data_IF_255613206400
#
_entry.id   IF_255613206400
#
_cell.length_a   1.000
_cell.length_b   1.000
_cell.length_c   1.000
_cell.angle_alpha   90.00
_cell.angle_beta   90.00
_cell.angle_gamma   90.00
#
_symmetry.space_group_name_H-M   'P 1'
#
loop_
_entity.id
_entity.type
_entity.pdbx_description
1 polymer ?
#
# COMPACT_ATOMS: atom_id res chain seq x y z
N UNK A 1 7.52 -12.49 3.59
CA UNK A 1 7.94 -11.02 3.83
C UNK A 1 9.94 -10.78 4.02
N UNK A 2 10.28 -11.42 3.52
CA UNK A 2 11.56 -11.36 2.94
C UNK A 2 11.72 -11.09 1.36
N UNK A 3 11.02 -12.46 0.55
CA UNK A 3 10.59 -12.04 -0.66
C UNK A 3 9.98 -10.83 -1.31
N UNK A 4 9.05 -10.18 -0.33
CA UNK A 4 8.83 -9.00 -1.10
C UNK A 4 9.73 -8.21 -0.86
N UNK A 5 10.71 -7.79 0.14
CA UNK A 5 11.83 -6.83 0.81
C UNK A 5 12.69 -6.88 -0.65
N UNK A 6 13.28 -8.36 -0.64
CA UNK A 6 13.73 -8.26 -2.10
C UNK A 6 13.43 -7.85 -3.66
N UNK A 7 12.55 -8.54 -3.72
CA UNK A 7 11.42 -8.02 -5.10
C UNK A 7 11.39 -6.21 -4.66
N UNK A 8 10.78 -5.77 -3.90
CA UNK A 8 11.11 -4.45 -3.95
C UNK A 8 12.44 -4.09 -4.38
N UNK A 9 13.36 -3.92 -4.05
CA UNK A 9 14.82 -3.56 -3.84
C UNK A 9 15.19 -3.92 -5.37
N UNK A 10 15.21 -4.60 -5.83
CA UNK A 10 15.19 -5.20 -7.28
C UNK A 10 14.24 -3.93 -8.47
N UNK A 11 13.12 -4.09 -8.01
CA UNK A 11 12.68 -2.88 -8.65
C UNK A 11 12.89 -1.84 -8.77
N UNK A 12 13.09 -1.34 -7.73
CA UNK A 12 13.69 0.18 -7.29
C UNK A 12 15.25 0.41 -7.96
N UNK A 13 15.54 -0.62 -7.73
CA UNK A 13 16.90 -0.24 -8.04
C UNK A 13 18.64 0.00 -7.49
N UNK A 14 18.13 -0.16 -6.24
CA UNK A 14 18.57 0.05 -4.75
C UNK A 14 19.59 -0.73 -4.69
N UNK A 15 20.38 -1.80 -5.14
CA UNK A 15 21.21 -3.07 -4.42
C UNK A 15 22.01 -2.84 -4.12
N UNK A 16 22.87 -1.53 -4.87
CA UNK A 16 24.17 -1.16 -4.92
C UNK A 16 24.17 -0.34 -3.72
N UNK A 17 23.21 0.62 -3.27
CA UNK A 17 23.63 1.27 -2.25
C UNK A 17 23.69 0.59 -0.79
N UNK A 18 24.41 1.41 0.24
CA UNK A 18 24.93 1.34 1.67
C UNK A 18 23.36 0.56 2.25
N UNK A 19 23.34 -0.92 3.41
CA UNK A 19 22.45 -1.15 3.80
C UNK A 19 21.48 -0.11 4.55
N UNK A 20 21.98 0.13 5.61
CA UNK A 20 21.33 1.53 6.20
C UNK A 20 20.50 2.68 4.96
N UNK A 21 21.04 2.78 4.03
CA UNK A 21 20.36 3.85 2.86
C UNK A 21 19.26 3.02 2.59
N UNK A 22 19.67 1.56 2.09
CA UNK A 22 18.48 0.65 1.35
C UNK A 22 17.59 0.77 2.59
N UNK A 23 17.50 0.64 3.85
CA UNK A 23 16.21 0.11 4.76
C UNK A 23 15.50 1.19 5.05
N UNK A 24 16.18 2.42 4.87
CA UNK A 24 15.49 4.20 5.00
C UNK A 24 15.00 3.77 4.00
N UNK A 25 15.05 3.85 2.82
CA UNK A 25 14.28 3.86 1.52
C UNK A 25 13.19 2.85 1.49
N UNK A 26 13.52 1.53 1.81
CA UNK A 26 12.28 0.43 1.97
C UNK A 26 11.28 1.24 3.03
N UNK A 27 11.85 1.47 3.92
CA UNK A 27 10.43 1.90 5.06
C UNK A 27 9.93 3.13 4.91
N UNK A 28 10.38 4.57 4.09
CA UNK A 28 10.05 5.29 3.26
C UNK A 28 9.20 4.38 2.18
N UNK A 29 9.28 3.75 1.44
CA UNK A 29 8.89 3.23 0.35
C UNK A 29 7.57 1.97 1.00
N UNK A 30 6.85 1.91 1.86
CA UNK A 30 6.15 0.77 2.31
C UNK A 30 5.25 1.89 2.79
N UNK A 31 6.04 3.24 4.09
CA UNK A 31 5.00 3.99 4.78
C UNK A 31 4.23 4.62 3.47
N UNK A 32 4.63 5.00 2.38
CA UNK A 32 4.05 5.82 1.12
C UNK A 32 3.29 4.56 0.54
N UNK A 33 3.34 3.24 -0.10
CA UNK A 33 2.74 2.73 -0.77
C UNK A 33 1.35 2.03 0.51
N UNK A 34 1.61 1.92 1.33
CA UNK A 34 0.51 1.81 2.18
C UNK A 34 -0.39 3.16 2.66
N UNK A 35 0.08 4.36 2.63
CA UNK A 35 -0.75 5.61 2.34
C UNK A 35 -1.59 5.57 1.34
N UNK A 36 -0.94 5.78 -0.43
CA UNK A 36 -1.84 5.24 -1.45
C UNK A 36 -2.69 3.86 -1.39
N UNK A 37 -2.64 3.01 -0.62
CA UNK A 37 -3.53 2.20 -0.17
C UNK A 37 -4.69 2.12 0.05
N UNK A 38 -4.17 3.24 1.43
CA UNK A 38 -5.62 3.56 2.04
C UNK A 38 -6.24 4.61 1.32
N UNK A 39 -5.96 5.07 0.71
CA UNK A 39 -6.01 7.24 -0.17
C UNK A 39 -7.08 6.40 -1.13
N UNK A 40 -6.56 4.95 -1.60
CA UNK A 40 -7.70 4.63 -3.03
C UNK A 40 -8.66 3.70 -2.42
N UNK A 41 -8.34 2.82 -1.14
CA UNK A 41 -9.88 2.29 -0.67
C UNK A 41 -10.55 3.53 -0.02
N UNK A 42 -10.21 4.83 0.43
CA UNK A 42 -11.24 5.90 1.40
C UNK A 42 -11.91 6.33 0.36
N UNK A 43 -10.98 6.77 -1.14
CA UNK A 43 -11.82 7.62 -2.13
C UNK A 43 -13.11 6.66 -2.93
N UNK A 44 -12.55 5.72 -2.67
CA UNK A 44 -13.92 4.73 -3.56
C UNK A 44 -14.79 3.73 -3.13
N UNK A 45 -14.89 4.34 -1.46
CA UNK A 45 -15.56 3.69 -0.85
C UNK A 45 -16.18 4.76 0.41
N UNK A 46 -17.67 4.08 0.52
CA UNK A 46 -18.83 5.08 1.17
C UNK A 46 -17.69 5.70 2.76
N UNK A 47 -18.11 6.76 2.63
CA UNK A 47 -17.19 7.49 4.41
C UNK A 47 -17.84 6.20 5.32
N UNK A 48 -18.83 5.76 5.52
CA UNK A 48 -19.88 4.30 6.63
C UNK A 48 -18.20 3.33 6.30
N UNK A 49 -18.27 2.76 5.08
CA UNK A 49 -16.55 2.11 4.78
C UNK A 49 -15.69 2.40 5.42
N UNK A 50 -15.48 3.63 5.09
CA UNK A 50 -14.16 4.08 5.56
C UNK A 50 -14.22 4.10 7.07
N UNK A 51 -14.91 4.48 7.84
CA UNK A 51 -15.35 4.39 9.46
C UNK A 51 -14.85 3.07 10.07
N UNK A 52 -14.94 1.82 8.98
CA UNK A 52 -15.53 0.56 9.36
C UNK A 52 -14.18 0.00 9.62
N UNK A 53 -13.59 0.28 8.58
CA UNK A 53 -12.12 -0.04 8.07
C UNK A 53 -10.54 0.80 9.35
N UNK A 54 -11.49 1.82 9.57
CA UNK A 54 -10.45 2.85 10.75
C UNK A 54 -10.81 2.04 11.98
N UNK A 55 -11.98 1.78 12.21
CA UNK A 55 -12.39 0.82 13.26
C UNK A 55 -11.63 -0.23 13.31
N UNK A 56 -11.80 -1.24 12.44
CA UNK A 56 -10.80 -2.05 12.56
C UNK A 56 -9.20 -2.09 12.84
N UNK A 57 -8.92 -1.09 12.15
CA UNK A 57 -6.91 -0.94 12.25
C UNK A 57 -7.21 -0.21 13.28
N UNK A 58 -7.80 0.29 14.46
CA UNK A 58 -7.53 1.02 15.83
C UNK A 58 -7.98 0.17 16.77
N UNK A 59 -8.59 -1.57 16.53
CA UNK A 59 -8.90 -2.68 17.23
C UNK A 59 -10.43 -2.38 18.18
N UNK A 60 -10.99 -1.05 17.49
CA UNK A 60 -12.59 -0.91 18.14
C UNK A 60 -13.74 -1.48 17.81
N UNK A 61 -13.23 -2.29 16.55
CA UNK A 61 -13.88 -3.03 15.45
C UNK A 61 -13.41 -5.00 15.84
N UNK A 62 -14.46 -6.10 16.07
CA UNK A 62 -13.80 -6.69 16.84
C UNK A 62 -13.83 -7.91 15.44
N UNK A 63 -14.46 -7.58 14.36
CA UNK A 63 -14.26 -7.70 12.36
C UNK A 63 -12.60 -7.88 12.30
N UNK A 64 -11.87 -8.82 11.66
CA UNK A 64 -10.78 -8.93 11.19
C UNK A 64 -10.72 -7.63 9.90
N UNK A 65 -9.64 -7.06 9.89
CA UNK A 65 -9.53 -6.03 8.59
C UNK A 65 -9.49 -6.81 7.42
N UNK A 66 -9.23 -8.29 7.40
CA UNK A 66 -9.73 -8.92 6.21
C UNK A 66 -10.77 -9.00 5.93
N UNK A 67 -11.58 -9.57 6.63
CA UNK A 67 -13.17 -9.49 6.47
C UNK A 67 -14.52 -8.46 6.03
N UNK A 68 -13.38 -7.29 6.58
CA UNK A 68 -13.97 -5.83 6.59
C UNK A 68 -13.62 -5.39 5.12
N UNK A 69 -12.28 -5.67 5.09
CA UNK A 69 -11.86 -5.10 3.24
C UNK A 69 -12.27 -5.81 2.47
N UNK A 70 -13.03 -7.90 2.32
CA UNK A 70 -13.39 -8.47 1.70
C UNK A 70 -14.56 -7.93 1.38
N UNK A 71 -15.61 -7.31 2.42
CA UNK A 71 -16.78 -7.00 2.12
C UNK A 71 -16.92 -5.71 1.25
N UNK A 72 -16.02 -4.75 1.73
CA UNK A 72 -15.51 -3.25 0.72
C UNK A 72 -15.52 -3.84 -0.40
N UNK A 73 -14.30 -4.60 -0.63
CA UNK A 73 -13.89 -4.94 -2.09
C UNK A 73 -15.48 -5.46 -3.13
N UNK A 74 -15.80 -6.60 -2.11
CA UNK A 74 -17.04 -7.02 -3.30
C UNK A 74 -18.18 -6.21 -3.26
N UNK A 75 -18.18 -5.26 -3.06
CA UNK A 75 -18.95 -3.67 -3.52
C UNK A 75 -18.44 -2.77 -3.98
N UNK A 76 -17.29 -2.24 -4.33
CA UNK A 76 -16.70 -1.78 -5.01
C UNK A 76 -16.31 -2.69 -6.91
N UNK A 77 -16.62 -2.77 -7.73
CA UNK A 77 -16.52 -2.90 -9.00
C UNK A 77 -15.36 -2.15 -9.38
N UNK A 78 -13.93 -3.02 -9.52
CA UNK A 78 -12.67 -2.75 -10.38
C UNK A 78 -12.17 -2.27 -9.11
N UNK A 79 -12.00 -2.11 -7.62
CA UNK A 79 -11.37 -1.59 -6.82
C UNK A 79 -10.06 -2.28 -6.76
N UNK A 80 -10.19 -3.82 -6.98
CA UNK A 80 -8.96 -4.47 -6.96
C UNK A 80 -7.69 -3.71 -8.32
N UNK A 81 -8.78 -3.71 -9.21
CA UNK A 81 -7.91 -2.79 -10.03
C UNK A 81 -7.20 -1.32 -10.21
N UNK A 82 -7.94 -0.66 -9.44
CA UNK A 82 -7.34 0.76 -9.24
C UNK A 82 -6.61 0.68 -8.17
N UNK A 83 -6.13 0.16 -7.47
CA UNK A 83 -5.25 -0.21 -5.96
C UNK A 83 -4.23 -0.94 -6.83
N UNK A 84 -4.54 -1.94 -7.69
CA UNK A 84 -3.03 -2.11 -8.92
C UNK A 84 -2.35 -0.88 -9.31
N UNK A 85 -3.12 -0.20 -10.10
CA UNK A 85 -2.76 0.90 -11.07
C UNK A 85 -2.08 1.78 -10.09
N UNK A 86 -2.93 2.35 -8.87
CA UNK A 86 -2.06 3.57 -8.10
C UNK A 86 -1.05 3.25 -7.44
N UNK A 87 -0.54 1.67 -6.90
CA UNK A 87 0.80 1.54 -6.67
C UNK A 87 1.32 1.00 -7.32
N UNK A 88 1.20 0.88 -8.68
CA UNK A 88 1.87 0.54 -10.00
C UNK A 88 2.99 2.17 -10.39
N UNK A 89 1.72 3.28 -10.63
CA UNK A 89 2.14 4.33 -10.24
C UNK A 89 3.01 5.06 -9.61
N UNK A 90 2.96 5.11 -8.12
CA UNK A 90 3.72 5.62 -7.12
C UNK A 90 4.97 4.37 -7.23
N UNK A 91 5.14 3.24 -7.44
CA UNK A 91 6.44 2.53 -7.74
C UNK A 91 7.01 3.01 -8.88
N UNK A 92 6.27 3.36 -10.03
CA UNK A 92 7.25 4.06 -10.97
C UNK A 92 8.08 5.93 -10.70
N UNK A 93 7.13 6.10 -9.69
CA UNK A 93 7.52 7.50 -9.60
C UNK A 93 8.98 7.31 -8.38
N UNK A 94 8.51 6.39 -7.42
CA UNK A 94 10.31 5.56 -6.52
C UNK A 94 10.49 6.06 -7.19
N UNK A 95 11.16 5.09 -8.41
CA UNK A 95 11.94 4.37 -9.07
C UNK A 95 12.58 5.34 -10.13
N UNK A 96 11.95 6.69 -10.79
CA UNK A 96 12.39 7.71 -11.61
C UNK A 96 12.56 8.85 -10.09
N UNK A 97 12.40 8.83 -9.27
CA UNK A 97 12.99 10.11 -7.91
C UNK A 97 14.31 9.37 -7.41
N UNK A 98 14.44 8.25 -7.79
CA UNK A 98 15.58 7.41 -7.01
C UNK A 98 17.07 7.29 -8.27
N UNK A 99 16.29 7.27 -9.72
CA UNK A 99 17.45 7.12 -11.07
C UNK A 99 17.59 8.64 -11.71
N UNK A 100 16.81 9.14 -11.50
CA UNK A 100 16.75 10.46 -12.54
C UNK A 100 17.36 11.61 -11.74
#
# INVERSE_FOLDING_TARGET
MENNKNKLIEFLKIEKLPAKEREEILEKAEKRLNQVLINVIVENISDEDAIKIKKAMDGSDLRNIEEITAEITSKVPGLANKIEIAITEEMARFRTALNG
#
